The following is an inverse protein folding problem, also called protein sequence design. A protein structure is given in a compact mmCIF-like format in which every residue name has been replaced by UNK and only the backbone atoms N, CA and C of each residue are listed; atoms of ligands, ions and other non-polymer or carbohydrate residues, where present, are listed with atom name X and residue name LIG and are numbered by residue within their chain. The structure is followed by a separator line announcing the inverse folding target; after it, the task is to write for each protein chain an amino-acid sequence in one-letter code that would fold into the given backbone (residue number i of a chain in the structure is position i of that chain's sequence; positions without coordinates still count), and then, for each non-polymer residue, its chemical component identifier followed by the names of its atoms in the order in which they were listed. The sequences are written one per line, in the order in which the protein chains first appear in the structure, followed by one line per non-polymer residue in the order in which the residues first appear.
data_IF_472051951733
#
_entry.id   IF_472051951733
#
_cell.length_a   1.000
_cell.length_b   1.000
_cell.length_c   1.000
_cell.angle_alpha   90.00
_cell.angle_beta   90.00
_cell.angle_gamma   90.00
#
_symmetry.space_group_name_H-M   'P 1'
#
loop_
_entity.id
_entity.type
_entity.pdbx_description
1 polymer ?
#
# COMPACT_ATOMS: atom_id res chain seq x y z
N UNK A 1 -26.25 -31.84 -7.42
CA UNK A 1 -24.31 -32.35 -8.15
C UNK A 1 -23.91 -31.02 -8.53
N UNK A 2 -23.22 -30.92 -7.29
CA UNK A 2 -21.81 -29.81 -7.24
C UNK A 2 -21.03 -30.10 -7.38
N UNK A 3 -20.76 -29.29 -9.17
CA UNK A 3 -19.39 -29.14 -10.05
C UNK A 3 -18.19 -28.39 -9.08
N UNK A 4 -17.76 -29.32 -8.08
CA UNK A 4 -16.66 -28.69 -7.43
C UNK A 4 -15.24 -28.39 -8.05
N UNK A 5 -15.99 -27.20 -9.03
CA UNK A 5 -14.51 -26.39 -9.85
C UNK A 5 -13.15 -25.99 -8.90
N UNK A 6 -12.17 -27.12 -9.21
CA UNK A 6 -11.15 -27.05 -9.03
C UNK A 6 -10.21 -25.66 -9.36
N UNK A 7 -10.15 -24.65 -8.36
CA UNK A 7 -9.56 -23.64 -8.95
C UNK A 7 -8.28 -23.95 -8.87
N UNK A 8 -7.80 -23.90 -10.49
CA UNK A 8 -6.34 -23.96 -10.67
C UNK A 8 -5.62 -22.86 -10.55
N UNK A 9 -4.34 -22.53 -10.04
CA UNK A 9 -3.63 -21.50 -9.77
C UNK A 9 -3.01 -20.81 -11.40
N UNK A 10 -3.42 -21.94 -12.73
CA UNK A 10 -2.66 -21.07 -13.72
C UNK A 10 -4.56 -20.65 -14.36
N UNK A 11 -5.87 -21.28 -13.79
CA UNK A 11 -7.13 -20.43 -14.51
C UNK A 11 -7.20 -19.23 -13.66
N UNK A 12 -6.54 -18.56 -12.44
CA UNK A 12 -6.56 -17.34 -12.04
C UNK A 12 -5.89 -16.47 -12.55
N UNK A 13 -4.40 -16.93 -12.37
CA UNK A 13 -3.18 -16.53 -13.41
C UNK A 13 -4.00 -15.97 -14.94
N UNK A 14 -4.70 -16.80 -15.13
CA UNK A 14 -5.29 -16.48 -17.06
C UNK A 14 -5.87 -15.28 -16.62
N UNK A 15 -6.81 -15.71 -15.74
CA UNK A 15 -7.95 -14.63 -15.44
C UNK A 15 -7.53 -13.22 -15.04
N UNK A 16 -6.88 -13.05 -14.76
CA UNK A 16 -5.88 -11.73 -13.93
C UNK A 16 -5.16 -11.27 -15.29
N UNK A 17 -4.20 -12.07 -15.90
CA UNK A 17 -3.79 -11.86 -17.56
C UNK A 17 -5.10 -10.71 -18.28
N UNK A 18 -6.05 -11.55 -18.34
CA UNK A 18 -7.22 -11.25 -18.97
C UNK A 18 -7.77 -9.91 -18.71
N UNK A 19 -7.94 -9.84 -17.43
CA UNK A 19 -8.32 -7.99 -17.17
C UNK A 19 -7.55 -7.44 -17.18
N UNK A 20 -5.80 -7.52 -17.20
CA UNK A 20 -4.99 -6.60 -17.72
C UNK A 20 -4.91 -6.48 -19.21
N UNK A 21 -5.58 -7.22 -19.86
CA UNK A 21 -5.52 -7.32 -21.50
C UNK A 21 -6.45 -6.51 -21.97
N UNK A 22 -8.01 -5.90 -21.12
CA UNK A 22 -8.90 -5.72 -21.17
C UNK A 22 -8.84 -4.05 -21.00
N UNK A 23 -8.88 -3.15 -22.53
CA UNK A 23 -8.69 -1.78 -22.88
C UNK A 23 -9.97 -1.01 -21.72
N UNK A 24 -10.87 -2.05 -21.31
CA UNK A 24 -12.11 -1.70 -20.57
C UNK A 24 -12.46 -1.10 -19.15
N UNK A 25 -10.50 -1.01 -18.78
CA UNK A 25 -10.53 -0.64 -17.46
C UNK A 25 -9.42 0.85 -17.75
N UNK A 26 -10.27 1.40 -16.88
CA UNK A 26 -9.67 2.86 -17.11
C UNK A 26 -8.43 3.47 -16.67
N UNK A 27 -8.21 2.81 -15.62
CA UNK A 27 -7.05 2.97 -14.70
C UNK A 27 -5.85 1.87 -15.23
N UNK A 28 -5.86 0.84 -16.26
CA UNK A 28 -5.09 -0.28 -16.30
C UNK A 28 -3.71 0.19 -16.59
N UNK A 29 -3.33 1.18 -17.64
CA UNK A 29 -1.90 1.69 -17.88
C UNK A 29 -1.66 2.95 -16.52
N UNK A 30 -2.29 3.09 -15.38
CA UNK A 30 -1.39 4.07 -14.32
C UNK A 30 -1.65 2.61 -13.31
N UNK A 31 -1.66 1.23 -13.62
CA UNK A 31 -1.83 0.51 -12.69
C UNK A 31 -2.91 0.17 -11.50
N UNK A 32 -3.33 -0.91 -11.12
CA UNK A 32 -4.44 -0.67 -10.09
C UNK A 32 -3.81 -1.35 -9.20
N UNK A 33 -4.67 -0.21 -8.18
CA UNK A 33 -3.91 -0.92 -6.48
C UNK A 33 -4.95 -2.70 -6.18
N UNK A 34 -4.71 -2.94 -4.98
CA UNK A 34 -4.87 -4.41 -5.29
C UNK A 34 -6.89 -3.82 -4.56
N UNK A 35 -6.86 -3.19 -4.32
CA UNK A 35 -8.33 -2.91 -4.34
C UNK A 35 -9.35 -2.79 -4.80
N UNK A 36 -8.57 -1.97 -6.26
CA UNK A 36 -9.14 -2.00 -7.73
C UNK A 36 -9.08 -3.12 -8.55
N UNK A 37 -7.84 -4.09 -8.23
CA UNK A 37 -8.10 -5.45 -9.04
C UNK A 37 -9.03 -6.21 -8.39
N UNK A 38 -9.19 -6.62 -6.93
CA UNK A 38 -10.01 -7.55 -6.28
C UNK A 38 -11.70 -7.17 -7.16
N UNK A 39 -12.12 -5.44 -7.63
CA UNK A 39 -13.23 -5.13 -7.28
C UNK A 39 -13.56 -5.47 -9.01
N UNK A 40 -12.31 -5.12 -10.12
CA UNK A 40 -12.50 -5.59 -11.02
C UNK A 40 -12.55 -6.70 -11.93
N UNK A 41 -11.85 -8.06 -11.01
CA UNK A 41 -12.26 -9.34 -10.96
C UNK A 41 -13.42 -9.82 -10.17
N UNK A 42 -14.23 -9.23 -9.60
CA UNK A 42 -15.68 -9.66 -9.33
C UNK A 42 -16.30 -9.17 -10.05
N UNK A 43 -16.13 -7.98 -10.79
CA UNK A 43 -17.04 -7.14 -11.37
C UNK A 43 -17.22 -8.08 -13.14
N UNK A 44 -15.84 -8.92 -13.34
CA UNK A 44 -15.73 -9.45 -14.52
C UNK A 44 -16.50 -11.09 -14.25
N UNK A 45 -15.76 -11.45 -13.48
CA UNK A 45 -15.84 -13.47 -13.51
C UNK A 45 -17.25 -13.61 -12.39
N UNK A 46 -17.86 -13.02 -11.64
CA UNK A 46 -19.42 -12.77 -10.99
C UNK A 46 -19.19 -14.02 -10.28
N UNK A 47 -18.03 -14.62 -9.58
CA UNK A 47 -18.08 -15.75 -8.64
C UNK A 47 -17.26 -15.57 -7.75
N UNK A 48 -16.83 -14.49 -7.12
CA UNK A 48 -16.49 -13.88 -6.15
C UNK A 48 -15.37 -13.15 -6.09
N UNK A 49 -14.19 -13.28 -4.72
CA UNK A 49 -13.22 -12.54 -4.66
C UNK A 49 -11.64 -13.39 -4.94
N UNK A 50 -10.73 -12.75 -5.50
CA UNK A 50 -9.64 -13.51 -6.16
C UNK A 50 -9.33 -14.98 -5.12
N UNK A 51 -9.26 -16.12 -5.49
CA UNK A 51 -9.31 -16.95 -4.57
C UNK A 51 -7.74 -17.43 -4.10
N UNK A 52 -7.39 -16.39 -3.43
CA UNK A 52 -5.55 -16.58 -3.10
C UNK A 52 -5.52 -17.65 -2.11
N UNK A 53 -6.60 -17.85 -1.18
CA UNK A 53 -6.44 -18.55 -0.04
C UNK A 53 -6.47 -19.95 -0.38
N UNK A 54 -7.38 -20.19 -1.53
CA UNK A 54 -7.59 -21.51 -1.91
C UNK A 54 -6.98 -22.03 -2.41
N UNK A 55 -5.66 -21.55 -2.66
CA UNK A 55 -4.25 -21.30 -3.96
C UNK A 55 -3.27 -21.70 -3.13
N UNK A 56 -3.31 -21.41 -1.26
CA UNK A 56 -2.50 -21.90 -0.38
C UNK A 56 -1.60 -20.40 -0.12
N UNK A 57 -2.26 -19.33 -0.32
CA UNK A 57 -1.31 -17.87 0.04
C UNK A 57 -2.21 -17.13 1.00
N UNK A 58 -1.15 -16.58 2.30
CA UNK A 58 -2.01 -16.15 2.97
C UNK A 58 -2.47 -14.78 2.95
N UNK A 59 -1.98 -14.20 1.38
CA UNK A 59 -2.67 -12.76 1.68
C UNK A 59 -2.02 -12.20 -0.33
N UNK A 60 -3.40 -11.75 -0.44
CA UNK A 60 -2.93 -11.14 -1.83
C UNK A 60 -2.05 -10.68 -2.69
N UNK A 61 -1.24 -9.95 -1.80
CA UNK A 61 0.38 -9.37 -2.21
C UNK A 61 1.13 -10.58 -2.12
N UNK A 62 0.61 -11.22 -1.58
CA UNK A 62 1.69 -12.77 -1.90
C UNK A 62 1.28 -13.37 -3.21
N UNK A 63 0.67 -13.45 -3.35
CA UNK A 63 -0.10 -14.36 -4.25
C UNK A 63 0.41 -13.73 -5.82
N UNK A 64 -0.22 -12.22 -5.80
CA UNK A 64 0.20 -11.65 -6.67
C UNK A 64 1.72 -11.34 -6.90
N UNK A 65 2.44 -11.58 -6.29
CA UNK A 65 4.07 -11.25 -6.24
C UNK A 65 4.34 -12.48 -6.48
N UNK A 66 3.50 -14.31 -6.52
CA UNK A 66 4.55 -15.00 -7.32
C UNK A 66 4.28 -15.05 -8.66
N UNK A 67 3.13 -14.28 -9.28
CA UNK A 67 3.44 -14.07 -10.64
C UNK A 67 3.99 -13.21 -11.70
N UNK A 68 5.45 -12.82 -10.97
CA UNK A 68 6.22 -11.70 -11.40
C UNK A 68 6.67 -11.73 -12.90
N UNK A 69 5.88 -13.06 -13.55
CA UNK A 69 6.22 -12.80 -14.92
C UNK A 69 4.92 -12.36 -15.33
N UNK A 70 3.81 -11.88 -14.89
CA UNK A 70 2.24 -11.53 -15.10
C UNK A 70 2.73 -9.89 -14.63
N UNK A 71 2.23 -9.88 -12.90
CA UNK A 71 2.45 -8.96 -13.03
C UNK A 71 3.70 -8.31 -11.83
N UNK A 72 3.97 -7.30 -11.80
CA UNK A 72 4.84 -6.12 -11.42
C UNK A 72 4.28 -5.33 -10.72
N UNK A 73 4.72 -5.33 -8.88
CA UNK A 73 3.98 -4.60 -7.89
C UNK A 73 4.77 -3.58 -7.63
N UNK A 74 4.30 -2.47 -7.91
CA UNK A 74 5.47 -1.21 -7.26
C UNK A 74 4.81 -0.99 -5.50
N UNK A 75 6.11 -1.59 -4.95
CA UNK A 75 6.09 -2.03 -3.29
C UNK A 75 6.57 -0.01 -3.36
N UNK A 76 7.75 0.66 -4.29
CA UNK A 76 8.08 2.61 -3.67
C UNK A 76 6.65 2.83 -3.63
N UNK A 77 5.72 2.51 -4.35
CA UNK A 77 4.52 3.80 -3.81
C UNK A 77 3.12 2.90 -3.05
N UNK A 78 2.70 4.01 -2.33
CA UNK A 78 1.69 3.79 -1.58
C UNK A 78 0.00 4.07 -2.18
N UNK A 79 -0.90 3.74 -2.01
CA UNK A 79 -1.17 2.48 -2.32
C UNK A 79 -0.18 1.70 -3.39
N UNK A 80 0.07 0.64 -3.02
CA UNK A 80 0.63 -0.29 -3.75
C UNK A 80 -0.35 -0.85 -5.20
N UNK A 81 0.65 -0.63 -6.19
CA UNK A 81 0.14 -0.68 -7.57
C UNK A 81 0.58 -1.83 -8.21
N UNK A 82 0.03 -2.24 -8.54
CA UNK A 82 0.25 -3.59 -9.77
C UNK A 82 0.19 -3.12 -10.89
N UNK A 83 0.77 -3.72 -11.98
CA UNK A 83 0.89 -3.59 -13.50
C UNK A 83 1.07 -5.19 -14.34
N UNK A 84 0.84 -4.80 -15.34
CA UNK A 84 0.48 -6.14 -16.03
C UNK A 84 2.52 -5.88 -17.12
N UNK A 85 3.33 -7.13 -16.72
CA UNK A 85 4.70 -7.36 -16.62
C UNK A 85 4.42 -6.89 -18.80
N UNK A 86 4.09 -6.75 -19.48
CA UNK A 86 4.37 -6.57 -20.84
C UNK A 86 5.72 -7.19 -21.95
N UNK A 87 6.54 -6.49 -21.03
CA UNK A 87 7.64 -7.04 -21.56
C UNK A 87 8.88 -7.75 -21.04
N UNK A 88 9.06 -7.88 -19.66
CA UNK A 88 9.98 -8.45 -18.79
C UNK A 88 11.27 -7.61 -18.56
N UNK A 89 10.61 -6.60 -19.12
CA UNK A 89 11.10 -5.49 -18.35
C UNK A 89 10.99 -4.33 -17.26
N UNK A 90 12.12 -4.83 -16.37
CA UNK A 90 11.51 -4.49 -14.86
C UNK A 90 11.60 -2.93 -14.76
N UNK A 91 12.01 -2.16 -15.81
CA UNK A 91 12.82 -1.03 -15.81
C UNK A 91 12.14 0.66 -16.19
N UNK A 92 11.44 0.13 -17.44
CA UNK A 92 11.07 0.91 -18.15
C UNK A 92 9.55 2.19 -17.96
N UNK A 93 8.30 0.95 -17.16
CA UNK A 93 7.24 1.80 -17.07
C UNK A 93 7.12 2.72 -15.88
N UNK A 94 8.01 1.95 -14.77
CA UNK A 94 8.08 2.74 -13.23
C UNK A 94 8.96 4.71 -13.22
N UNK A 95 9.43 4.58 -14.93
CA UNK A 95 10.61 6.06 -15.19
C UNK A 95 9.05 7.05 -15.66
N UNK A 96 8.01 6.62 -16.24
CA UNK A 96 6.99 7.77 -16.38
C UNK A 96 5.98 8.43 -15.51
N UNK A 97 6.09 7.65 -14.20
CA UNK A 97 5.21 8.59 -13.08
C UNK A 97 6.16 9.28 -12.83
N UNK A 98 6.54 11.12 -13.10
CA UNK A 98 7.53 12.05 -12.19
C UNK A 98 6.64 12.12 -11.45
N UNK A 99 6.61 11.21 -9.95
CA UNK A 99 6.93 11.54 -8.86
C UNK A 99 7.46 12.78 -8.41
N UNK A 100 6.66 13.73 -7.87
CA UNK A 100 7.08 14.94 -7.46
C UNK A 100 8.28 14.94 -6.17
N UNK A 101 9.07 14.26 -6.41
CA UNK A 101 9.88 14.13 -4.98
C UNK A 101 10.68 14.77 -4.77
N UNK A 102 10.22 15.44 -3.41
CA UNK A 102 10.61 15.89 -2.28
C UNK A 102 11.74 15.21 -1.89
N UNK A 103 13.12 15.67 -1.90
CA UNK A 103 14.57 15.12 -1.62
C UNK A 103 13.78 15.49 0.10
N UNK A 104 12.94 15.01 0.83
CA UNK A 104 12.84 14.82 2.19
C UNK A 104 13.83 14.16 2.65
N UNK A 105 14.24 14.78 3.92
CA UNK A 105 15.20 13.90 4.75
C UNK A 105 14.47 12.60 6.12
N UNK A 106 15.19 11.96 6.78
CA UNK A 106 14.08 11.14 7.73
C UNK A 106 13.46 11.41 8.83
N UNK A 107 14.43 12.64 8.95
CA UNK A 107 13.97 13.68 10.40
C UNK A 107 12.61 14.65 9.87
N UNK A 108 12.52 14.80 8.74
CA UNK A 108 11.03 15.58 8.09
C UNK A 108 10.03 14.25 7.30
N UNK A 109 10.39 13.40 7.41
CA UNK A 109 8.85 12.66 7.47
C UNK A 109 9.18 11.66 8.51
N UNK A 110 9.89 11.85 9.48
CA UNK A 110 9.71 11.29 10.88
C UNK A 110 8.95 12.67 11.92
N UNK A 111 8.81 13.88 11.36
CA UNK A 111 8.36 15.12 12.30
C UNK A 111 6.88 15.65 11.39
N UNK A 112 6.61 15.16 10.32
CA UNK A 112 5.23 14.88 9.56
C UNK A 112 4.71 13.89 9.92
N UNK A 113 4.60 12.44 10.19
CA UNK A 113 4.33 11.60 10.70
C UNK A 113 3.84 11.58 12.00
N UNK A 114 5.15 12.74 13.21
CA UNK A 114 4.56 12.89 14.37
C UNK A 114 3.56 13.94 14.04
N UNK A 115 3.66 15.09 13.33
CA UNK A 115 2.08 16.19 13.74
C UNK A 115 0.93 15.49 13.35
N UNK A 116 1.12 15.05 12.34
CA UNK A 116 -0.02 14.04 11.73
C UNK A 116 -1.25 12.72 13.01
N UNK A 117 0.21 12.16 13.63
CA UNK A 117 -0.27 11.12 14.75
C UNK A 117 -0.55 12.43 15.86
N UNK A 118 -0.41 13.24 16.33
CA UNK A 118 -0.48 14.53 17.19
C UNK A 118 -2.37 14.52 16.63
N UNK A 119 -2.74 14.41 15.53
CA UNK A 119 -4.23 14.83 15.50
C UNK A 119 -4.51 14.35 16.41
N UNK A 120 -6.10 14.69 17.04
CA UNK A 120 -6.68 14.20 18.08
C UNK A 120 -7.66 12.93 17.81
N UNK A 121 -7.78 12.84 16.41
CA UNK A 121 -8.14 11.56 16.09
C UNK A 121 -7.33 10.53 16.28
N UNK A 122 -6.07 10.87 15.56
CA UNK A 122 -5.08 9.69 15.83
C UNK A 122 -4.24 8.92 16.83
N UNK A 123 -4.45 10.10 17.70
CA UNK A 123 -4.18 10.13 19.12
C UNK A 123 -5.61 8.76 19.94
N UNK A 124 -6.52 9.10 19.94
CA UNK A 124 -7.08 7.89 19.96
C UNK A 124 -7.85 6.88 19.47
N UNK A 125 -7.58 6.55 18.57
CA UNK A 125 -7.82 5.73 17.66
C UNK A 125 -6.62 4.76 16.56
N UNK A 126 -5.51 5.58 15.98
CA UNK A 126 -4.59 5.26 15.75
C UNK A 126 -4.86 5.37 14.41
N UNK A 127 -4.04 5.56 13.53
CA UNK A 127 -4.00 5.23 11.92
C UNK A 127 -4.21 4.49 11.20
N UNK A 128 -5.34 3.54 10.43
CA UNK A 128 -4.29 2.72 9.17
C UNK A 128 -3.16 2.75 8.10
N UNK A 129 -2.58 2.06 8.04
CA UNK A 129 -0.94 2.50 7.03
C UNK A 129 -1.73 3.47 5.89
N UNK A 130 -3.48 3.10 5.38
CA UNK A 130 -3.93 4.08 4.39
C UNK A 130 -3.99 5.39 5.29
N UNK A 131 -4.94 5.51 6.01
CA UNK A 131 -5.05 6.64 6.67
C UNK A 131 -4.05 7.48 7.12
N UNK A 132 -2.62 7.30 6.66
CA UNK A 132 -1.59 7.44 7.28
C UNK A 132 -0.75 8.00 6.11
N UNK A 133 -0.57 7.25 5.11
CA UNK A 133 -0.65 7.88 3.69
C UNK A 133 -1.16 8.85 3.24
N UNK A 134 -3.21 8.62 3.34
CA UNK A 134 -3.79 10.11 2.84
C UNK A 134 -3.30 11.20 3.53
N UNK A 135 -3.54 11.14 4.99
CA UNK A 135 -3.01 12.18 5.79
C UNK A 135 -1.66 12.49 5.59
N UNK A 136 -0.48 12.51 4.94
CA UNK A 136 0.90 12.64 4.80
C UNK A 136 0.58 13.18 3.66
N UNK A 137 0.38 13.01 2.46
CA UNK A 137 -0.19 13.24 1.00
C UNK A 137 -1.13 14.76 1.29
N UNK A 138 -2.67 14.64 1.79
CA UNK A 138 -3.02 16.11 2.46
C UNK A 138 -2.19 16.76 2.99
N UNK A 139 -1.41 16.60 4.07
CA UNK A 139 -0.94 17.84 4.46
C UNK A 139 0.51 17.97 3.87
N UNK A 140 1.02 17.10 2.73
CA UNK A 140 2.77 17.68 2.25
C UNK A 140 2.63 18.22 0.66
N UNK A 141 1.00 18.42 0.28
CA UNK A 141 0.92 19.08 -0.93
C UNK A 141 1.08 17.72 -2.05
N UNK A 142 0.23 16.90 -1.32
CA UNK A 142 0.06 15.78 -2.19
C UNK A 142 1.60 14.92 -2.16
N UNK A 143 2.13 14.83 -1.88
CA UNK A 143 3.24 14.43 -1.86
C UNK A 143 3.36 12.75 -1.18
N UNK A 144 3.76 11.39 -1.78
CA UNK A 144 3.82 10.48 -1.02
C UNK A 144 4.92 10.46 -0.07
N UNK A 145 4.37 9.77 0.77
CA UNK A 145 5.41 9.36 1.40
C UNK A 145 6.87 8.33 1.28
N UNK A 146 8.12 8.89 1.20
CA UNK A 146 9.22 8.58 0.46
C UNK A 146 10.48 7.76 1.16
N UNK A 147 9.36 6.21 1.47
CA UNK A 147 9.45 5.29 2.33
C UNK A 147 11.09 4.83 1.35
N UNK A 148 10.24 4.03 0.10
CA UNK A 148 11.38 3.65 -0.59
C UNK A 148 12.92 4.67 -1.14
N UNK A 149 13.01 6.12 -0.76
CA UNK A 149 13.68 6.70 -1.22
C UNK A 149 14.89 7.04 -0.21
N UNK A 150 14.31 6.75 0.96
CA UNK A 150 15.45 6.78 2.52
C UNK A 150 15.92 5.40 2.65
N UNK A 151 15.24 4.66 1.66
CA UNK A 151 16.41 3.05 1.31
C UNK A 151 15.01 2.10 2.25
N UNK A 152 14.11 2.25 2.97
CA UNK A 152 12.93 0.77 3.18
C UNK A 152 12.38 0.49 2.10
N UNK A 153 12.45 -0.70 2.36
CA UNK A 153 11.43 -1.84 1.07
C UNK A 153 10.05 -1.87 1.89
N UNK A 154 9.68 -1.70 2.47
CA UNK A 154 8.09 -1.15 2.85
C UNK A 154 8.04 0.06 4.05
N UNK A 155 6.53 0.37 3.92
CA UNK A 155 6.26 1.58 4.78
C UNK A 155 6.32 1.21 6.07
N UNK A 156 6.30 -0.53 6.56
CA UNK A 156 6.28 -0.95 7.95
C UNK A 156 7.70 -0.64 8.35
N UNK A 157 8.64 -1.22 7.50
CA UNK A 157 9.70 -1.02 7.83
C UNK A 157 10.81 0.12 8.32
N UNK A 158 10.02 1.28 7.29
CA UNK A 158 10.04 3.01 7.89
C UNK A 158 9.63 2.97 9.15
N UNK A 159 8.11 2.67 9.19
CA UNK A 159 7.54 2.70 10.75
C UNK A 159 8.25 2.30 12.07
N UNK A 160 8.87 1.32 11.64
CA UNK A 160 9.58 0.34 12.94
C UNK A 160 10.85 1.33 13.07
N UNK A 161 11.80 1.58 12.34
CA UNK A 161 12.84 2.34 12.93
C UNK A 161 12.51 3.71 13.02
N UNK A 162 11.15 4.29 13.34
CA UNK A 162 10.53 5.39 14.09
C UNK A 162 9.83 4.89 15.11
N UNK A 163 10.41 3.94 15.95
CA UNK A 163 9.85 3.35 17.21
C UNK A 163 9.73 4.75 18.28
N UNK A 164 10.32 5.31 18.12
CA UNK A 164 10.35 6.79 19.52
C UNK A 164 9.57 7.26 19.13
N UNK A 165 8.77 7.41 17.93
CA UNK A 165 7.44 8.16 17.42
C UNK A 165 6.08 7.40 17.00
N UNK A 166 6.52 6.33 16.63
CA UNK A 166 5.27 5.17 15.92
C UNK A 166 5.02 4.17 16.90
N UNK A 167 3.84 3.78 17.23
CA UNK A 167 3.81 2.65 17.95
C UNK A 167 2.92 1.55 16.78
N UNK A 168 3.16 0.62 16.56
CA UNK A 168 2.51 -0.13 15.27
C UNK A 168 1.80 -1.15 16.09
N UNK A 169 0.36 -1.08 16.07
CA UNK A 169 -0.48 -2.44 16.71
C UNK A 169 -1.73 -3.05 15.68
N UNK A 170 -1.90 -3.85 15.26
CA UNK A 170 -2.95 -4.73 14.29
C UNK A 170 -3.15 -3.85 13.51
N UNK A 171 -2.04 -3.68 12.93
CA UNK A 171 -1.95 -2.88 11.77
C UNK A 171 -2.23 -1.52 11.88
N UNK A 172 -2.12 -0.89 12.31
CA UNK A 172 -2.46 0.62 13.04
C UNK A 172 -1.21 0.83 13.68
N UNK A 173 -0.93 2.22 13.34
CA UNK A 173 -0.24 3.29 13.44
C UNK A 173 -0.69 4.14 14.83
N UNK A 174 -0.18 4.25 16.14
CA UNK A 174 -0.68 5.10 17.03
C UNK A 174 0.84 5.91 17.34
N UNK A 175 0.62 7.38 17.77
CA UNK A 175 1.88 7.90 18.70
C UNK A 175 2.34 6.88 20.21
N UNK A 176 3.81 6.83 19.75
CA UNK A 176 4.35 6.38 21.35
C UNK A 176 4.67 7.48 22.37
N UNK A 177 4.52 6.78 23.21
CA UNK A 177 3.72 7.35 24.72
C UNK A 177 4.43 8.13 25.25
N UNK A 178 5.85 7.46 24.92
CA UNK A 178 6.58 8.17 25.67
C UNK A 178 7.84 9.63 25.44
N UNK A 179 6.82 10.47 24.55
CA UNK A 179 6.97 11.86 23.70
C UNK A 179 5.62 12.42 24.83
N UNK A 180 4.45 11.78 24.94
CA UNK A 180 3.60 12.12 25.45
C UNK A 180 2.88 13.31 27.04
N UNK A 181 4.21 12.59 28.11
CA UNK A 181 4.35 13.08 29.41
C UNK A 181 4.87 14.86 29.13
N UNK A 182 5.27 15.40 27.92
CA UNK A 182 5.89 16.74 28.19
C UNK A 182 4.37 17.53 27.50
N UNK A 183 3.54 17.35 26.71
CA UNK A 183 2.58 18.63 27.00
C UNK A 183 1.52 18.84 27.54
N UNK A 184 1.84 18.18 28.72
CA UNK A 184 0.95 18.53 30.28
C UNK A 184 1.86 18.56 31.43
N UNK A 185 2.18 20.22 31.16
CA UNK A 185 2.11 20.94 32.79
C UNK A 185 3.20 22.54 31.97
N UNK A 186 2.41 23.18 31.51
CA UNK A 186 2.27 24.60 31.94
C UNK A 186 1.03 25.27 31.44
N UNK A 187 0.09 24.99 32.67
CA UNK A 187 -0.99 26.11 32.99
C UNK A 187 -0.56 26.03 34.81
N UNK A 188 -0.28 26.56 35.16
CA UNK A 188 -0.52 27.49 36.60
C UNK A 188 1.13 28.25 37.10
N UNK A 189 0.22 29.47 36.54
CA UNK A 189 0.54 30.67 37.93
C UNK A 189 0.34 31.89 36.56
#
# INVERSE_FOLDING_TARGET
MASSSSTSYDSVKQEIYQLYASSLIPSIDAGLTLTELCREYERRYNHGPIPYHDLGYETLSRFLGSMKDIILMNYKEWPTRCYLNENGDVNQRTEKIRVRTGTETYDEVKNNIYSILTSSISIKYGLSFTELCQQYSSENDGRQLPFAQLGYATLTDLLKTMWDVVRIENRRCYLSVEKTMKVQHKKKK
#
